data_IF_957452640972
#
_entry.id   IF_957452640972
#
_cell.length_a   1.000
_cell.length_b   1.000
_cell.length_c   1.000
_cell.angle_alpha   90.00
_cell.angle_beta   90.00
_cell.angle_gamma   90.00
#
_symmetry.space_group_name_H-M   'P 1'
#
loop_
_entity.id
_entity.type
_entity.pdbx_description
1 polymer ?
#
# COMPACT_ATOMS: atom_id res chain seq x y z
N UNK A 1 -9.80 7.17 6.76
CA UNK A 1 -9.37 8.23 5.53
C UNK A 1 -9.47 7.21 3.41
N UNK A 2 -10.36 8.02 2.97
CA UNK A 2 -10.89 7.12 1.83
C UNK A 2 -9.37 7.51 0.93
N UNK A 3 -9.22 6.52 0.03
CA UNK A 3 -8.12 6.18 -1.19
C UNK A 3 -8.34 5.39 -2.20
N UNK A 4 -7.97 5.70 -3.32
CA UNK A 4 -7.92 4.41 -4.43
C UNK A 4 -7.14 3.68 -4.49
N UNK A 5 -7.21 2.78 -4.86
CA UNK A 5 -5.93 1.35 -4.43
C UNK A 5 -6.51 0.35 -6.03
N UNK A 6 -5.45 -0.34 -6.55
CA UNK A 6 -5.38 -1.58 -7.34
C UNK A 6 -5.85 -2.72 -6.71
N UNK A 7 -6.99 -3.47 -6.67
CA UNK A 7 -7.16 -4.85 -5.88
C UNK A 7 -7.20 -5.44 -6.75
N UNK A 8 -6.58 -7.05 -6.52
CA UNK A 8 -6.47 -7.90 -7.00
C UNK A 8 -7.68 -9.35 -6.06
N UNK A 9 -8.52 -9.72 -7.02
CA UNK A 9 -9.87 -10.56 -6.31
C UNK A 9 -9.12 -11.69 -6.53
N UNK A 10 -9.08 -12.37 -7.29
CA UNK A 10 -8.56 -13.39 -8.19
C UNK A 10 -7.02 -13.71 -8.94
N UNK A 11 -6.58 -14.28 -9.07
CA UNK A 11 -5.06 -14.76 -9.52
C UNK A 11 -4.98 -14.63 -10.99
N UNK A 12 -4.44 -13.83 -11.29
CA UNK A 12 -4.14 -13.90 -12.74
C UNK A 12 -5.46 -13.10 -13.61
N UNK A 13 -6.32 -12.43 -13.16
CA UNK A 13 -7.04 -11.43 -13.67
C UNK A 13 -6.54 -9.93 -13.24
N UNK A 14 -7.13 -9.35 -14.27
CA UNK A 14 -6.56 -7.79 -14.11
C UNK A 14 -6.94 -7.03 -13.03
N UNK A 15 -5.99 -6.40 -12.25
CA UNK A 15 -6.41 -5.07 -11.41
C UNK A 15 -7.54 -4.76 -11.93
N UNK A 16 -8.63 -4.27 -10.69
CA UNK A 16 -9.66 -3.07 -10.19
C UNK A 16 -9.39 -2.19 -9.71
N UNK A 17 -9.57 -1.05 -10.27
CA UNK A 17 -9.39 0.31 -8.85
C UNK A 17 -10.84 0.84 -8.39
N UNK A 18 -10.34 0.58 -7.04
CA UNK A 18 -11.35 0.84 -6.02
C UNK A 18 -11.27 1.48 -4.72
N UNK A 19 -12.18 2.09 -4.47
CA UNK A 19 -11.81 3.32 -3.50
C UNK A 19 -12.13 2.17 -1.94
N UNK A 20 -11.05 2.58 -1.22
CA UNK A 20 -11.16 2.35 -0.11
C UNK A 20 -10.66 2.94 1.52
N UNK A 21 -10.94 2.50 2.22
CA UNK A 21 -11.00 3.43 3.64
C UNK A 21 -9.91 2.90 4.62
N UNK A 22 -8.84 3.58 5.04
CA UNK A 22 -8.25 3.58 5.82
C UNK A 22 -8.84 3.63 7.53
N UNK A 23 -8.83 2.23 8.10
CA UNK A 23 -9.62 2.03 9.13
C UNK A 23 -8.61 1.41 10.11
N UNK A 24 -9.13 1.03 11.45
CA UNK A 24 -8.00 0.54 12.63
C UNK A 24 -6.77 1.43 12.97
N UNK A 25 -6.30 1.91 12.28
CA UNK A 25 -5.05 2.38 12.35
C UNK A 25 -4.95 2.64 14.44
N UNK A 26 -3.34 1.77 14.41
CA UNK A 26 -3.04 1.81 15.33
C UNK A 26 -1.83 3.00 16.06
N UNK A 27 -1.58 2.97 17.34
CA UNK A 27 -0.72 4.15 17.88
C UNK A 27 0.96 4.21 16.88
N UNK A 28 1.22 3.19 16.71
CA UNK A 28 2.51 2.65 16.40
C UNK A 28 2.10 2.50 14.73
N UNK A 29 1.36 3.20 13.94
CA UNK A 29 0.99 2.95 12.27
C UNK A 29 1.42 4.23 11.75
N UNK A 30 1.69 4.10 10.69
CA UNK A 30 1.93 5.05 9.43
C UNK A 30 1.31 5.39 8.34
N UNK A 31 0.47 6.15 8.28
CA UNK A 31 0.31 6.58 6.86
C UNK A 31 0.87 7.75 6.04
N UNK A 32 0.76 6.99 5.11
CA UNK A 32 2.00 7.65 3.98
C UNK A 32 0.74 7.92 2.57
N UNK A 33 0.93 9.18 1.84
CA UNK A 33 0.18 9.22 1.03
C UNK A 33 1.04 9.14 -0.32
N UNK A 34 0.75 8.09 -1.19
CA UNK A 34 1.52 7.41 -1.86
C UNK A 34 1.75 8.25 -3.13
N UNK A 35 2.81 9.15 -3.56
CA UNK A 35 3.06 10.02 -5.12
C UNK A 35 3.35 9.54 -5.95
N UNK A 36 4.16 8.30 -5.61
CA UNK A 36 4.54 7.14 -6.80
C UNK A 36 4.83 5.51 -6.64
N UNK A 37 4.49 5.08 -7.22
CA UNK A 37 4.83 3.56 -6.37
C UNK A 37 5.16 2.95 -8.26
N UNK A 38 6.51 1.86 -8.04
CA UNK A 38 6.55 1.06 -9.13
C UNK A 38 5.93 -0.31 -9.67
N UNK A 39 6.18 -0.94 -10.74
CA UNK A 39 5.93 -1.36 -10.84
C UNK A 39 7.09 -2.58 -11.33
N UNK A 40 7.25 -3.73 -10.36
CA UNK A 40 8.11 -4.67 -10.60
C UNK A 40 8.01 -6.09 -11.03
N UNK A 41 8.48 -7.01 -11.60
CA UNK A 41 8.64 -8.20 -11.93
C UNK A 41 8.06 -8.90 -10.96
N UNK A 42 8.41 -9.31 -9.70
CA UNK A 42 7.75 -9.57 -8.38
C UNK A 42 5.84 -9.23 -8.30
N UNK A 43 5.51 -8.20 -8.32
CA UNK A 43 4.47 -8.35 -8.26
C UNK A 43 3.38 -8.44 -9.69
N UNK A 44 4.25 -8.73 -10.97
CA UNK A 44 3.81 -9.35 -11.41
C UNK A 44 3.27 -10.88 -10.97
N UNK A 45 4.49 -11.41 -10.19
CA UNK A 45 4.19 -12.76 -9.85
C UNK A 45 3.30 -12.93 -8.73
N UNK A 46 2.93 -11.87 -8.02
CA UNK A 46 2.65 -11.62 -7.15
C UNK A 46 0.82 -11.93 -7.42
N UNK A 47 0.47 -11.05 -8.53
CA UNK A 47 -0.79 -10.79 -9.37
C UNK A 47 -0.98 -12.09 -10.28
N UNK A 48 -0.04 -13.15 -10.33
CA UNK A 48 0.00 -14.30 -11.14
C UNK A 48 -0.47 -15.43 -9.91
N UNK A 49 -0.29 -15.30 -9.22
CA UNK A 49 -0.37 -16.32 -8.01
C UNK A 49 0.57 -17.36 -7.70
N UNK A 50 1.95 -16.61 -8.27
CA UNK A 50 3.18 -17.58 -8.12
C UNK A 50 3.98 -17.46 -6.65
N UNK A 51 3.68 -16.14 -6.04
CA UNK A 51 3.72 -16.08 -4.38
C UNK A 51 3.02 -16.51 -3.80
N UNK A 52 1.87 -16.95 -4.05
CA UNK A 52 0.82 -17.31 -2.98
C UNK A 52 0.61 -16.28 -2.29
N UNK A 53 -0.87 -16.16 -1.19
CA UNK A 53 -1.17 -15.52 -0.47
C UNK A 53 -2.57 -15.17 -0.13
N UNK A 54 -3.34 -14.60 0.43
CA UNK A 54 -4.48 -14.39 0.80
C UNK A 54 -4.92 -13.15 -0.28
N UNK A 55 -6.15 -13.64 -1.02
CA UNK A 55 -6.98 -12.65 -1.43
C UNK A 55 -8.72 -12.13 -1.15
N UNK A 56 -8.69 -10.83 -1.60
CA UNK A 56 -8.52 -10.13 -1.92
C UNK A 56 -7.03 -9.33 -1.39
N UNK A 57 -5.97 -8.99 -2.68
CA UNK A 57 -4.99 -8.41 -1.76
C UNK A 57 -4.61 -6.78 -2.51
N UNK A 58 -4.29 -5.57 -2.34
CA UNK A 58 -3.01 -4.79 -3.27
C UNK A 58 -1.93 -4.69 -3.15
N UNK A 59 -1.32 -4.95 -3.86
CA UNK A 59 -0.45 -5.98 -4.29
C UNK A 59 0.88 -3.96 -4.58
N UNK A 60 1.99 -4.39 -4.41
CA UNK A 60 3.13 -3.24 -4.86
C UNK A 60 3.85 -3.20 -3.72
N UNK A 61 4.77 -3.28 -4.01
CA UNK A 61 5.98 -3.49 -2.59
C UNK A 61 6.89 -2.33 -2.59
N UNK A 62 6.86 -1.48 -3.86
CA UNK A 62 8.33 0.10 -3.79
C UNK A 62 7.20 1.14 -4.07
N UNK A 63 7.28 2.26 -3.51
CA UNK A 63 6.83 3.65 -3.43
C UNK A 63 7.58 4.75 -2.80
N UNK A 64 7.25 5.82 -2.99
CA UNK A 64 7.51 6.75 -2.60
C UNK A 64 6.33 8.13 -2.35
N UNK A 65 6.58 8.57 -1.24
CA UNK A 65 5.42 9.60 -0.88
C UNK A 65 5.63 10.47 0.03
N UNK A 66 4.51 11.09 0.54
CA UNK A 66 4.68 11.80 2.11
C UNK A 66 3.92 11.59 3.27
N UNK A 67 4.46 11.41 4.11
CA UNK A 67 3.55 11.21 5.61
C UNK A 67 2.69 11.73 5.93
N UNK A 68 1.75 11.25 5.69
CA UNK A 68 -0.07 12.08 6.03
C UNK A 68 -0.35 11.94 7.37
N UNK A 69 0.00 11.00 7.96
CA UNK A 69 -0.37 10.76 9.47
C UNK A 69 0.49 9.44 10.29
N UNK A 70 0.90 10.26 11.57
CA UNK A 70 1.33 9.07 12.67
C UNK A 70 1.04 8.85 13.84
N UNK A 71 0.51 7.57 14.03
CA UNK A 71 -0.04 7.49 15.54
C UNK A 71 1.11 7.75 16.49
N UNK A 72 0.58 8.12 17.89
CA UNK A 72 1.50 8.40 19.07
C UNK A 72 2.62 7.93 19.40
N UNK A 73 2.99 7.17 18.91
CA UNK A 73 4.20 6.19 19.84
C UNK A 73 5.26 6.34 18.78
N UNK A 74 4.59 6.73 17.39
CA UNK A 74 5.81 6.62 16.15
C UNK A 74 6.93 7.77 16.32
N UNK A 75 8.10 7.57 16.47
CA UNK A 75 9.27 8.85 16.92
C UNK A 75 10.25 8.85 15.62
N UNK A 76 10.12 7.95 14.57
CA UNK A 76 11.19 8.33 13.37
C UNK A 76 10.84 9.45 11.92
N UNK A 77 9.67 9.46 12.17
CA UNK A 77 9.25 10.48 11.38
C UNK A 77 7.97 11.43 12.00
N UNK A 78 7.41 12.45 11.26
CA UNK A 78 6.12 12.88 11.46
C UNK A 78 5.56 13.54 9.73
N UNK A 79 4.29 13.88 9.59
CA UNK A 79 3.43 14.47 8.98
C UNK A 79 4.39 15.48 7.90
N UNK A 80 4.42 15.26 6.95
CA UNK A 80 5.21 16.12 5.75
C UNK A 80 6.71 15.49 5.62
N UNK A 81 7.03 14.62 6.39
CA UNK A 81 8.83 13.99 5.90
C UNK A 81 7.96 13.09 4.63
N UNK A 82 9.24 13.29 3.64
CA UNK A 82 8.90 11.99 2.46
C UNK A 82 9.75 10.80 3.19
N UNK A 83 9.17 10.03 2.28
CA UNK A 83 9.09 8.29 2.91
C UNK A 83 9.40 7.20 1.43
N UNK A 84 10.16 6.27 2.08
CA UNK A 84 10.71 5.40 0.80
C UNK A 84 9.47 4.01 1.48
N UNK A 85 9.39 3.73 0.56
CA UNK A 85 8.38 2.25 1.04
C UNK A 85 9.24 1.02 0.48
N UNK A 86 10.08 0.33 0.47
CA UNK A 86 10.91 -1.03 -0.27
C UNK A 86 11.34 -2.45 0.45
#
# INVERSE_FOLDING_TARGET
>A
MAFQAAVLRTFDAPLSIETLDVRGLRDSDVVVRIAAASLCHTDLEAVRGQLGGPLPVVPGHEAAGVVEWTGSAVQRCRPGDHAILS
#
